data_IF_755728442899
#
_entry.id   IF_755728442899
#
_cell.length_a   1.000
_cell.length_b   1.000
_cell.length_c   1.000
_cell.angle_alpha   90.00
_cell.angle_beta   90.00
_cell.angle_gamma   90.00
#
_symmetry.space_group_name_H-M   'P 1'
#
loop_
_entity.id
_entity.type
_entity.pdbx_description
1 polymer ?
#
# COMPACT_ATOMS: atom_id res chain seq x y z
N UNK A 1 -64.24 -43.17 -30.18
CA UNK A 1 -63.67 -41.91 -30.25
C UNK A 1 -62.83 -41.36 -29.11
N UNK A 2 -61.32 -41.18 -29.19
CA UNK A 2 -60.66 -40.06 -28.40
C UNK A 2 -60.26 -41.03 -26.92
N UNK A 3 -59.31 -41.24 -26.92
CA UNK A 3 -58.43 -41.37 -26.02
C UNK A 3 -57.74 -40.58 -25.06
N UNK A 4 -57.52 -40.86 -24.08
CA UNK A 4 -56.06 -40.23 -23.34
C UNK A 4 -55.55 -41.23 -22.31
N UNK A 5 -53.90 -41.24 -22.21
CA UNK A 5 -53.20 -42.28 -21.46
C UNK A 5 -52.78 -41.90 -20.04
N UNK A 6 -52.88 -42.49 -19.40
CA UNK A 6 -50.84 -41.89 -19.06
C UNK A 6 -51.07 -42.94 -17.37
N UNK A 7 -50.59 -44.20 -18.02
CA UNK A 7 -49.47 -45.20 -17.10
C UNK A 7 -48.53 -44.00 -15.96
N UNK A 8 -48.97 -44.64 -14.41
CA UNK A 8 -48.18 -44.47 -13.14
C UNK A 8 -47.17 -45.70 -13.19
N UNK A 9 -45.67 -44.83 -14.02
CA UNK A 9 -44.20 -46.21 -14.09
C UNK A 9 -43.68 -45.30 -12.74
N UNK A 10 -43.31 -46.15 -12.03
CA UNK A 10 -41.89 -45.49 -10.87
C UNK A 10 -41.14 -45.79 -11.35
N UNK A 11 -40.37 -43.97 -11.00
CA UNK A 11 -39.02 -43.85 -11.47
C UNK A 11 -38.37 -43.63 -9.63
N UNK A 12 -37.49 -45.33 -9.75
CA UNK A 12 -36.56 -45.33 -8.85
C UNK A 12 -35.08 -44.12 -8.96
N UNK A 13 -35.24 -43.09 -8.69
CA UNK A 13 -33.53 -42.48 -8.81
C UNK A 13 -32.95 -43.06 -8.02
N UNK A 14 -32.21 -43.73 -8.58
CA UNK A 14 -30.33 -44.46 -7.94
C UNK A 14 -29.57 -43.55 -8.22
N UNK A 15 -29.33 -43.09 -6.75
CA UNK A 15 -27.94 -42.01 -6.59
C UNK A 15 -26.94 -43.15 -6.48
N UNK A 16 -26.03 -42.63 -7.51
CA UNK A 16 -24.73 -43.68 -7.92
C UNK A 16 -23.72 -42.84 -6.68
N UNK A 17 -23.85 -43.74 -5.65
CA UNK A 17 -22.25 -43.10 -4.60
C UNK A 17 -21.56 -43.88 -5.71
N UNK A 18 -20.47 -43.27 -6.12
CA UNK A 18 -19.23 -43.25 -6.85
C UNK A 18 -18.17 -43.75 -5.82
N UNK A 19 -17.92 -45.12 -5.41
CA UNK A 19 -17.20 -45.65 -4.81
C UNK A 19 -16.22 -45.40 -5.07
N UNK A 20 -14.67 -44.25 -4.39
CA UNK A 20 -13.45 -43.98 -4.79
C UNK A 20 -12.94 -45.42 -4.51
N UNK A 21 -11.92 -45.84 -5.79
CA UNK A 21 -11.14 -46.57 -5.54
C UNK A 21 -9.82 -46.58 -4.73
N UNK A 22 -9.21 -47.07 -4.39
CA UNK A 22 -8.32 -47.24 -2.92
C UNK A 22 -7.00 -46.02 -3.69
N UNK A 23 -6.64 -46.39 -4.52
CA UNK A 23 -5.48 -45.34 -5.73
C UNK A 23 -6.27 -43.54 -5.45
N UNK A 24 -7.53 -43.68 -5.50
CA UNK A 24 -8.31 -42.18 -5.51
C UNK A 24 -8.13 -41.67 -4.26
N UNK A 25 -8.32 -42.67 -2.93
CA UNK A 25 -8.14 -42.49 -1.58
C UNK A 25 -6.89 -41.69 -1.06
N UNK A 26 -6.00 -42.57 -1.70
CA UNK A 26 -4.50 -42.38 -1.55
C UNK A 26 -4.09 -40.79 -2.11
N UNK A 27 -4.44 -40.92 -3.29
CA UNK A 27 -4.13 -39.18 -4.28
C UNK A 27 -4.92 -38.18 -3.24
N UNK A 28 -6.28 -38.73 -2.75
CA UNK A 28 -6.98 -37.33 -2.11
C UNK A 28 -6.13 -37.48 -0.64
N UNK A 29 -5.69 -37.84 0.02
CA UNK A 29 -4.55 -38.43 1.39
C UNK A 29 -3.41 -37.39 1.08
N UNK A 30 -3.09 -37.04 -0.01
CA UNK A 30 -1.70 -36.76 -0.31
C UNK A 30 -1.55 -35.28 -0.52
N UNK A 31 -2.96 -35.10 -1.65
CA UNK A 31 -3.18 -33.56 -1.62
C UNK A 31 -3.68 -32.52 -0.65
N UNK A 32 -4.04 -33.73 0.65
CA UNK A 32 -4.71 -32.43 1.48
C UNK A 32 -3.91 -32.74 2.96
N UNK A 33 -2.45 -33.39 2.92
CA UNK A 33 -1.15 -33.18 3.36
C UNK A 33 -0.90 -31.97 3.22
N UNK A 34 -0.91 -31.82 1.34
CA UNK A 34 0.51 -30.59 0.86
C UNK A 34 -1.04 -29.74 1.06
N UNK A 35 -2.31 -29.47 1.08
CA UNK A 35 -2.85 -27.98 1.52
C UNK A 35 -2.60 -27.39 2.38
N UNK A 36 -2.37 -28.65 3.67
CA UNK A 36 -2.40 -28.56 5.21
C UNK A 36 -1.01 -27.51 5.42
N UNK A 37 0.40 -28.42 4.75
CA UNK A 37 1.14 -27.37 4.31
C UNK A 37 1.66 -26.01 4.31
N UNK A 38 0.86 -26.00 2.72
CA UNK A 38 0.66 -24.78 1.98
C UNK A 38 0.04 -23.39 2.78
N UNK A 39 -1.17 -24.20 3.86
CA UNK A 39 -1.84 -23.24 4.39
C UNK A 39 -0.87 -22.75 5.63
N UNK A 40 -0.03 -23.68 6.18
CA UNK A 40 0.85 -23.08 7.20
C UNK A 40 2.36 -22.39 6.71
N UNK A 41 2.43 -22.98 5.93
CA UNK A 41 3.34 -21.93 4.93
C UNK A 41 3.06 -20.18 4.96
N UNK A 42 1.67 -20.36 4.42
CA UNK A 42 1.09 -18.86 3.94
C UNK A 42 1.00 -18.16 5.57
N UNK A 43 0.54 -19.13 6.65
CA UNK A 43 -0.02 -18.48 7.75
C UNK A 43 1.37 -17.90 8.62
N UNK A 44 2.50 -18.85 8.49
CA UNK A 44 3.98 -18.21 9.09
C UNK A 44 4.67 -16.90 8.07
N UNK A 45 4.79 -17.54 6.65
CA UNK A 45 5.40 -15.88 6.23
C UNK A 45 5.05 -15.35 4.95
N UNK A 46 3.58 -15.37 4.91
CA UNK A 46 2.69 -14.50 4.10
C UNK A 46 0.90 -14.08 4.60
N UNK A 47 1.00 -14.21 5.97
CA UNK A 47 0.30 -13.91 7.10
C UNK A 47 -1.21 -12.77 6.24
N UNK A 48 -0.20 -11.53 5.55
CA UNK A 48 -0.96 -10.42 5.44
C UNK A 48 -0.67 -10.35 3.82
N UNK A 49 -2.41 -10.52 3.03
CA UNK A 49 -2.28 -10.65 1.53
C UNK A 49 -2.08 -9.16 1.18
N UNK A 50 -1.95 -8.11 1.67
CA UNK A 50 -1.98 -6.43 1.56
C UNK A 50 -0.27 -6.44 1.53
N UNK A 51 0.75 -7.26 1.42
CA UNK A 51 2.21 -6.84 1.67
C UNK A 51 2.65 -8.85 0.87
N UNK A 52 1.83 -9.85 0.71
CA UNK A 52 2.37 -10.65 -0.08
C UNK A 52 1.68 -11.50 -0.46
N UNK A 53 1.37 -11.68 -2.02
CA UNK A 53 0.69 -12.98 -3.27
C UNK A 53 1.29 -13.96 -2.47
N UNK A 54 0.58 -14.67 -2.07
CA UNK A 54 0.63 -16.02 -1.68
C UNK A 54 -0.65 -17.07 -2.32
N UNK A 55 -0.54 -17.14 -3.19
CA UNK A 55 -2.16 -17.97 -3.85
C UNK A 55 -1.55 -19.09 -4.96
N UNK A 56 -1.45 -20.23 -4.21
CA UNK A 56 -0.96 -21.81 -4.29
C UNK A 56 -2.25 -22.80 -4.38
N UNK A 57 -2.82 -23.26 -4.94
CA UNK A 57 -3.67 -24.26 -5.67
C UNK A 57 -2.65 -25.76 -5.84
N UNK A 58 -3.30 -26.78 -4.88
CA UNK A 58 -3.08 -27.87 -4.79
C UNK A 58 -3.81 -28.71 -5.78
N UNK A 59 -3.23 -28.96 -7.03
CA UNK A 59 -4.06 -30.53 -7.55
C UNK A 59 -3.48 -31.64 -7.26
N UNK A 60 -4.42 -32.78 -7.36
CA UNK A 60 -3.56 -34.38 -7.46
C UNK A 60 -3.38 -34.56 -8.92
N UNK A 61 -2.65 -35.59 -9.20
CA UNK A 61 -1.76 -36.06 -10.58
C UNK A 61 -2.24 -37.41 -9.97
N UNK A 62 -1.55 -38.21 -11.23
CA UNK A 62 -1.60 -39.80 -11.47
C UNK A 62 -0.60 -40.57 -10.16
N UNK A 63 -0.28 -41.38 -9.58
CA UNK A 63 0.30 -42.17 -9.07
C UNK A 63 0.35 -41.35 -7.21
N UNK A 64 -0.49 -40.49 -7.06
CA UNK A 64 -0.47 -39.90 -5.51
C UNK A 64 0.72 -38.91 -5.48
N UNK A 65 0.94 -38.26 -6.80
CA UNK A 65 1.76 -36.99 -6.69
C UNK A 65 0.39 -35.45 -6.92
N UNK A 66 1.12 -34.46 -6.82
CA UNK A 66 0.76 -33.38 -6.60
C UNK A 66 1.33 -32.55 -7.62
N UNK A 67 0.27 -31.60 -8.02
CA UNK A 67 0.86 -30.38 -8.75
C UNK A 67 0.52 -29.46 -7.83
N UNK A 68 1.39 -27.86 -7.38
CA UNK A 68 1.81 -26.91 -6.91
C UNK A 68 1.76 -25.68 -7.88
N UNK A 69 0.62 -25.53 -8.37
CA UNK A 69 0.30 -23.78 -9.30
C UNK A 69 0.09 -22.78 -8.51
N UNK A 70 0.23 -21.41 -9.30
CA UNK A 70 -0.62 -20.39 -8.59
C UNK A 70 1.04 -19.49 -8.66
N UNK A 71 1.25 -18.28 -7.39
CA UNK A 71 2.05 -17.33 -7.64
C UNK A 71 2.28 -17.48 -6.34
N UNK A 72 3.36 -16.47 -6.28
CA UNK A 72 4.23 -15.65 -4.93
C UNK A 72 4.88 -14.30 -5.13
N UNK A 73 4.65 -13.57 -4.38
CA UNK A 73 5.69 -12.57 -4.63
C UNK A 73 6.69 -12.53 -4.23
N UNK A 74 7.54 -13.49 -3.96
CA UNK A 74 9.28 -13.53 -2.79
C UNK A 74 8.93 -14.85 -3.59
N UNK A 75 10.84 -15.04 -4.01
CA UNK A 75 10.91 -16.05 -4.28
C UNK A 75 11.25 -16.92 -2.84
N UNK A 76 11.50 -16.82 -1.98
CA UNK A 76 11.81 -17.39 -0.59
C UNK A 76 10.43 -18.16 -0.36
N UNK A 77 9.02 -17.34 -0.68
CA UNK A 77 8.00 -18.20 -0.21
C UNK A 77 7.33 -19.37 -1.08
N UNK A 78 8.16 -19.44 -2.28
CA UNK A 78 8.19 -20.56 -3.11
C UNK A 78 9.03 -21.54 -2.59
N UNK A 79 10.23 -21.18 -2.48
CA UNK A 79 11.71 -21.93 -2.05
C UNK A 79 11.40 -22.51 -0.45
N UNK A 80 10.85 -21.74 0.55
CA UNK A 80 10.41 -22.22 1.69
C UNK A 80 9.09 -23.43 1.15
N UNK A 81 8.26 -23.37 0.60
CA UNK A 81 7.05 -24.28 0.58
C UNK A 81 7.29 -25.38 0.26
N UNK A 82 8.75 -25.20 -0.90
CA UNK A 82 8.84 -27.01 -1.96
C UNK A 82 9.75 -27.09 -0.76
N UNK A 83 10.51 -26.91 0.49
CA UNK A 83 11.01 -27.11 1.19
C UNK A 83 10.46 -28.22 2.04
N UNK A 84 9.12 -27.36 2.73
CA UNK A 84 8.69 -27.96 3.65
C UNK A 84 7.52 -29.49 3.33
N UNK A 85 7.66 -29.43 1.19
CA UNK A 85 6.41 -29.79 0.59
C UNK A 85 7.10 -31.72 0.47
N UNK A 86 9.10 -31.46 0.18
CA UNK A 86 9.88 -32.63 0.36
C UNK A 86 9.97 -33.26 1.66
N UNK A 87 10.03 -32.12 2.62
CA UNK A 87 10.31 -32.78 4.23
C UNK A 87 9.53 -33.67 4.65
N UNK A 88 8.24 -33.31 4.13
CA UNK A 88 6.99 -34.33 4.30
C UNK A 88 6.68 -35.58 3.21
N UNK A 89 8.05 -35.80 2.51
CA UNK A 89 7.50 -36.89 1.56
C UNK A 89 6.97 -36.76 0.65
N UNK A 90 6.13 -35.54 -0.07
CA UNK A 90 5.44 -35.52 -1.16
C UNK A 90 6.09 -35.31 -2.25
N UNK A 91 5.45 -36.32 -3.40
CA UNK A 91 6.44 -35.94 -4.91
C UNK A 91 5.59 -34.70 -4.99
N UNK A 92 6.07 -33.47 -5.38
CA UNK A 92 5.31 -32.43 -5.94
C UNK A 92 5.84 -31.53 -7.35
N UNK A 93 5.16 -31.39 -8.34
CA UNK A 93 5.84 -30.60 -9.26
C UNK A 93 5.95 -29.16 -9.12
N UNK A 94 6.53 -28.47 -9.30
CA UNK A 94 6.75 -26.92 -9.49
C UNK A 94 5.92 -26.28 -10.59
N UNK A 95 4.68 -25.77 -10.31
CA UNK A 95 4.86 -24.58 -11.60
C UNK A 95 4.20 -23.18 -10.76
N UNK A 96 4.70 -23.30 -9.52
CA UNK A 96 4.47 -21.54 -8.95
C UNK A 96 5.37 -20.38 -9.94
N UNK A 97 4.74 -19.42 -10.11
CA UNK A 97 5.18 -18.27 -10.45
C UNK A 97 5.91 -17.32 -9.25
N UNK A 98 7.32 -16.89 -9.75
CA UNK A 98 7.41 -15.95 -8.51
C UNK A 98 7.44 -14.12 -9.40
N UNK A 99 7.10 -13.83 -8.80
CA UNK A 99 6.44 -12.26 -9.35
C UNK A 99 7.68 -11.82 -8.51
N UNK A 100 8.03 -10.57 -9.17
CA UNK A 100 7.73 -9.45 -9.91
C UNK A 100 7.84 -10.10 -11.41
N UNK A 101 7.14 -9.34 -12.04
CA UNK A 101 7.82 -8.78 -13.53
C UNK A 101 8.64 -7.91 -13.57
N UNK A 102 9.44 -7.69 -15.00
CA UNK A 102 10.91 -7.20 -14.76
C UNK A 102 10.55 -5.50 -14.84
N UNK A 103 8.94 -5.26 -15.11
CA UNK A 103 8.88 -3.67 -15.10
C UNK A 103 8.55 -3.12 -13.39
N UNK A 104 8.94 -1.85 -13.90
CA UNK A 104 8.47 -0.75 -13.30
C UNK A 104 7.17 0.32 -13.84
N UNK A 105 6.55 1.10 -12.35
CA UNK A 105 5.26 1.93 -13.03
C UNK A 105 5.46 2.70 -12.31
N UNK A 106 5.34 3.94 -13.08
CA UNK A 106 5.54 5.35 -12.32
C UNK A 106 4.42 6.41 -12.36
N UNK A 107 3.43 6.37 -11.01
CA UNK A 107 2.23 7.23 -11.45
C UNK A 107 2.75 8.42 -12.44
N UNK A 108 2.13 9.06 -13.65
CA UNK A 108 2.39 10.07 -14.25
C UNK A 108 1.02 11.07 -14.17
N UNK A 109 -0.33 10.99 -13.26
CA UNK A 109 -0.55 12.28 -12.49
C UNK A 109 -0.53 11.98 -11.10
N UNK A 110 -0.70 13.19 -10.26
CA UNK A 110 -0.43 13.31 -9.01
C UNK A 110 -1.00 12.94 -7.94
N UNK A 111 -2.46 12.42 -8.52
CA UNK A 111 -2.49 10.99 -7.19
C UNK A 111 -3.47 10.09 -8.17
N UNK A 112 -2.78 9.06 -7.92
CA UNK A 112 -3.32 7.75 -8.90
C UNK A 112 -3.82 6.71 -7.72
N UNK A 113 -5.15 6.53 -7.85
CA UNK A 113 -6.21 5.96 -7.14
C UNK A 113 -5.41 4.09 -7.03
N UNK A 114 -5.45 3.25 -6.08
CA UNK A 114 -4.94 1.73 -5.98
C UNK A 114 -6.73 1.08 -5.41
N UNK A 115 -6.48 0.47 -6.02
CA UNK A 115 -7.97 -0.43 -5.81
C UNK A 115 -7.60 -1.85 -5.24
N UNK A 116 -8.50 -2.47 -4.77
CA UNK A 116 -8.52 -3.84 -4.08
C UNK A 116 -8.54 -4.88 -5.54
N UNK A 117 -9.53 -4.36 -6.41
CA UNK A 117 -9.57 -5.68 -7.53
C UNK A 117 -9.27 -4.85 -8.58
N UNK A 118 -8.87 -5.51 -9.99
CA UNK A 118 -8.59 -5.04 -11.17
C UNK A 118 -10.43 -4.33 -12.00
N UNK A 119 -10.70 -3.49 -11.46
CA UNK A 119 -11.86 -2.75 -11.71
C UNK A 119 -12.63 -1.30 -11.20
N UNK A 120 -13.51 -0.53 -11.91
CA UNK A 120 -13.47 0.95 -11.72
C UNK A 120 -14.90 0.69 -10.69
N UNK A 121 -15.15 -0.20 -10.19
CA UNK A 121 -16.34 -0.25 -9.40
C UNK A 121 -15.64 -0.71 -7.94
N UNK A 122 -14.04 -1.74 -8.17
CA UNK A 122 -13.58 -2.28 -7.13
C UNK A 122 -13.32 -0.80 -6.05
N UNK A 123 -13.36 -1.32 -4.49
CA UNK A 123 -12.99 -0.72 -3.27
C UNK A 123 -11.64 0.62 -3.81
N UNK A 124 -11.39 1.40 -3.09
CA UNK A 124 -10.13 2.01 -3.30
C UNK A 124 -9.35 1.61 -2.08
N UNK A 125 -8.57 1.21 -1.93
CA UNK A 125 -7.36 0.84 -1.27
C UNK A 125 -6.77 1.94 -0.89
N UNK A 126 -6.01 2.39 -1.73
CA UNK A 126 -5.11 3.52 -1.57
C UNK A 126 -4.97 4.43 -2.33
N UNK A 127 -3.84 5.74 -2.39
CA UNK A 127 -3.46 5.86 -3.43
C UNK A 127 -1.78 6.55 -4.06
N UNK A 128 -1.59 5.96 -4.86
CA UNK A 128 -0.03 6.22 -5.28
C UNK A 128 0.31 7.92 -5.72
N UNK A 129 1.39 8.62 -5.35
CA UNK A 129 1.88 9.78 -6.01
C UNK A 129 2.43 10.29 -7.49
N UNK A 130 2.27 10.99 -7.99
CA UNK A 130 3.39 11.30 -8.99
C UNK A 130 4.87 10.96 -8.60
N UNK A 131 5.02 10.40 -9.55
CA UNK A 131 6.89 9.93 -9.46
C UNK A 131 7.26 8.99 -8.63
N UNK A 132 6.10 8.08 -7.86
CA UNK A 132 6.44 7.35 -6.81
C UNK A 132 6.61 6.14 -7.65
N UNK A 133 7.89 5.12 -7.08
CA UNK A 133 7.97 3.87 -7.74
C UNK A 133 7.04 2.75 -7.84
N UNK A 134 6.59 2.21 -8.54
CA UNK A 134 5.56 0.99 -8.20
C UNK A 134 6.16 -0.56 -8.76
N UNK A 135 6.40 -1.59 -8.29
CA UNK A 135 6.68 -2.23 -8.70
C UNK A 135 6.15 -3.42 -9.52
N UNK A 136 5.83 -3.91 -10.67
CA UNK A 136 4.83 -4.31 -10.94
C UNK A 136 4.43 -5.50 -11.40
N UNK A 137 4.05 -6.37 -10.58
CA UNK A 137 3.89 -7.72 -10.46
C UNK A 137 3.10 -8.87 -11.05
N UNK A 138 1.75 -7.95 -11.93
CA UNK A 138 1.05 -8.50 -13.31
C UNK A 138 0.43 -7.09 -13.69
N UNK A 139 -0.12 -8.05 -14.72
CA UNK A 139 -0.54 -7.10 -15.94
C UNK A 139 -1.95 -7.87 -16.65
N UNK A 140 -2.73 -7.15 -16.93
CA UNK A 140 -4.33 -7.52 -17.26
C UNK A 140 -4.51 -7.16 -18.48
N UNK A 141 -3.31 -5.80 -19.11
CA UNK A 141 -3.76 -4.98 -19.99
C UNK A 141 -4.19 -3.72 -19.23
N UNK A 142 -5.75 -3.77 -18.81
CA UNK A 142 -5.75 -2.16 -18.33
C UNK A 142 -5.58 -1.83 -16.97
N UNK A 143 -5.38 -2.80 -16.09
CA UNK A 143 -4.96 -2.99 -14.96
C UNK A 143 -3.49 -3.83 -14.46
N UNK A 144 -2.60 -2.72 -13.38
CA UNK A 144 -1.27 -3.41 -12.93
C UNK A 144 -1.77 -3.96 -11.94
N UNK A 145 -1.52 -4.99 -11.43
CA UNK A 145 -0.97 -5.21 -9.94
C UNK A 145 0.43 -4.46 -9.29
N UNK A 146 0.40 -3.92 -8.58
CA UNK A 146 1.59 -3.60 -8.04
C UNK A 146 1.60 -3.40 -6.69
N UNK A 147 3.17 -3.33 -6.36
CA UNK A 147 3.73 -3.12 -4.82
C UNK A 147 3.81 -1.87 -4.70
N UNK A 148 3.40 -0.90 -3.89
CA UNK A 148 4.29 0.28 -3.12
C UNK A 148 5.26 0.32 -2.21
N UNK A 149 6.16 1.55 -2.15
CA UNK A 149 7.16 1.45 -1.35
C UNK A 149 6.87 0.94 0.05
N UNK A 150 5.89 1.15 0.87
CA UNK A 150 5.19 0.60 2.03
C UNK A 150 5.28 -0.90 1.90
N UNK A 151 5.56 -1.57 1.10
CA UNK A 151 4.90 -2.97 0.48
C UNK A 151 3.40 -3.08 0.54
N UNK A 152 2.48 -2.42 0.16
CA UNK A 152 1.06 -2.55 0.11
C UNK A 152 0.53 -3.16 -1.52
N UNK A 153 0.12 -4.27 -1.98
CA UNK A 153 0.09 -4.76 -2.93
C UNK A 153 -1.83 -4.70 -3.51
N UNK A 154 -1.91 -3.78 -4.56
CA UNK A 154 -2.93 -3.29 -4.62
C UNK A 154 -3.21 -3.27 -6.22
N UNK A 155 -4.06 -2.86 -6.90
CA UNK A 155 -4.47 -2.50 -8.53
C UNK A 155 -4.32 -1.01 -8.81
N UNK A 156 -3.38 -0.76 -9.88
CA UNK A 156 -3.73 0.47 -10.85
C UNK A 156 -4.00 0.13 -12.15
N UNK A 157 -4.55 1.53 -12.38
CA UNK A 157 -5.11 1.76 -14.06
C UNK A 157 -4.14 2.11 -14.65
N UNK A 158 -3.50 1.35 -16.14
CA UNK A 158 -2.22 1.47 -16.88
C UNK A 158 -2.25 2.80 -17.42
N UNK A 159 -3.40 3.29 -17.70
CA UNK A 159 -3.76 4.74 -18.37
C UNK A 159 -3.13 5.77 -17.30
N UNK A 160 -3.16 5.75 -15.91
CA UNK A 160 -2.18 6.50 -14.83
C UNK A 160 -1.00 6.52 -14.67
N UNK A 161 -0.38 5.47 -15.34
CA UNK A 161 1.32 5.43 -14.96
C UNK A 161 2.04 5.40 -16.42
N UNK A 162 2.97 5.75 -16.29
CA UNK A 162 4.18 5.31 -17.13
C UNK A 162 5.12 4.12 -16.81
N UNK A 163 5.02 3.32 -17.47
CA UNK A 163 5.80 1.75 -17.56
C UNK A 163 7.04 1.89 -18.23
N UNK A 164 8.18 1.69 -17.06
CA UNK A 164 9.31 1.76 -17.01
C UNK A 164 10.38 0.71 -16.98
N UNK A 165 11.24 0.35 -18.21
CA UNK A 165 12.32 -0.63 -17.47
C UNK A 165 12.99 -0.55 -16.50
N UNK A 166 14.09 -1.67 -16.12
CA UNK A 166 14.53 -1.34 -15.07
C UNK A 166 15.79 -0.53 -15.69
N UNK A 167 16.15 -0.07 -16.72
CA UNK A 167 17.61 0.90 -17.09
C UNK A 167 16.55 2.12 -16.95
N UNK A 168 15.57 2.40 -17.14
CA UNK A 168 14.98 3.74 -17.48
C UNK A 168 14.36 4.36 -15.86
N UNK A 169 14.17 2.87 -14.82
CA UNK A 169 14.47 3.32 -13.43
C UNK A 169 15.77 3.74 -12.57
N UNK A 170 16.59 2.54 -13.29
CA UNK A 170 17.99 3.46 -13.08
C UNK A 170 18.43 4.59 -13.83
N UNK A 171 17.87 4.97 -14.79
CA UNK A 171 18.42 6.22 -14.63
C UNK A 171 17.46 7.23 -14.54
N UNK A 172 16.15 7.45 -14.08
CA UNK A 172 15.18 7.91 -13.21
C UNK A 172 16.44 8.05 -11.38
N UNK A 173 16.68 7.25 -11.11
CA UNK A 173 17.71 7.32 -9.46
C UNK A 173 18.62 7.94 -10.27
N UNK A 174 19.56 7.87 -11.36
CA UNK A 174 20.26 8.80 -11.17
C UNK A 174 20.06 10.14 -11.58
N UNK A 175 19.59 10.74 -12.08
CA UNK A 175 18.44 12.05 -12.51
C UNK A 175 18.41 13.03 -11.11
N UNK A 176 19.03 13.93 -11.55
CA UNK A 176 18.54 15.37 -10.43
C UNK A 176 16.83 15.09 -10.53
N UNK A 177 16.58 15.47 -9.29
CA UNK A 177 14.93 15.05 -8.83
C UNK A 177 14.59 16.38 -8.06
N UNK A 178 13.10 16.40 -8.21
CA UNK A 178 12.92 17.64 -6.84
C UNK A 178 11.16 17.06 -6.41
N UNK A 179 11.20 17.07 -5.24
CA UNK A 179 10.01 16.55 -4.42
C UNK A 179 8.86 17.69 -3.66
N UNK A 180 7.87 18.17 -4.27
CA UNK A 180 7.07 19.25 -3.85
C UNK A 180 6.73 18.94 -2.34
N UNK A 181 7.30 19.64 -1.68
CA UNK A 181 7.30 19.97 -0.33
C UNK A 181 6.26 20.95 0.17
N UNK A 182 5.34 21.51 -0.75
CA UNK A 182 4.45 22.65 -0.61
C UNK A 182 3.61 22.44 0.45
N UNK A 183 2.87 22.03 1.34
CA UNK A 183 1.93 21.79 1.64
C UNK A 183 0.20 21.91 0.97
N UNK A 184 0.35 22.65 0.10
CA UNK A 184 -0.88 22.68 -0.80
C UNK A 184 -0.71 22.62 -2.22
N UNK A 185 -1.68 22.31 -2.99
CA UNK A 185 -1.66 21.61 -3.97
C UNK A 185 -1.37 23.17 -4.95
N UNK A 186 -0.36 22.72 -5.93
CA UNK A 186 0.68 23.33 -6.80
C UNK A 186 -0.10 22.98 -8.53
N UNK A 187 0.58 24.08 -9.29
CA UNK A 187 0.67 23.52 -10.87
C UNK A 187 2.15 23.36 -11.43
N UNK A 188 2.35 23.15 -12.44
CA UNK A 188 2.84 22.63 -13.28
C UNK A 188 2.81 23.45 -14.16
N UNK A 189 2.74 24.44 -15.10
CA UNK A 189 2.26 25.21 -16.32
C UNK A 189 3.37 24.94 -17.60
N UNK A 190 2.85 25.78 -18.94
CA UNK A 190 3.35 25.08 -19.91
C UNK A 190 4.50 26.24 -20.30
N UNK A 191 5.00 27.61 -19.74
CA UNK A 191 6.05 28.52 -19.71
C UNK A 191 5.76 28.82 -18.32
N UNK A 192 7.63 29.15 -18.11
CA UNK A 192 7.86 30.46 -16.87
C UNK A 192 7.36 31.33 -16.68
N UNK A 193 6.41 32.02 -17.21
CA UNK A 193 6.15 33.75 -17.54
C UNK A 193 3.76 33.60 -17.53
N UNK A 194 3.76 31.87 -17.74
CA UNK A 194 2.11 32.22 -17.54
C UNK A 194 1.51 31.44 -16.47
N UNK A 195 0.65 31.75 -16.08
CA UNK A 195 -0.28 31.62 -14.63
C UNK A 195 -1.92 30.99 -14.92
N UNK A 196 -2.45 31.48 -16.37
CA UNK A 196 -3.46 31.22 -16.67
C UNK A 196 -4.10 29.98 -16.33
N UNK A 197 -5.28 29.83 -16.40
CA UNK A 197 -6.36 28.03 -16.18
C UNK A 197 -5.86 27.52 -17.69
N UNK A 198 -5.75 28.04 -18.40
CA UNK A 198 -5.25 27.56 -20.26
C UNK A 198 -3.85 26.64 -20.02
N UNK A 199 -3.15 27.40 -19.45
CA UNK A 199 -1.69 26.98 -19.39
C UNK A 199 -1.38 26.29 -18.61
N UNK A 200 -2.42 25.70 -17.72
CA UNK A 200 -1.63 24.46 -16.93
C UNK A 200 -1.68 22.95 -17.55
N UNK A 201 -0.78 22.81 -17.18
CA UNK A 201 0.16 21.43 -17.59
C UNK A 201 -0.81 20.17 -16.88
N UNK A 202 -0.13 20.23 -15.21
CA UNK A 202 -1.04 19.69 -14.75
C UNK A 202 -0.99 19.83 -12.93
N UNK A 203 -1.67 19.90 -11.98
CA UNK A 203 -1.39 19.78 -10.72
C UNK A 203 -0.85 18.95 -10.10
N UNK A 204 -0.08 19.31 -9.18
CA UNK A 204 0.93 18.24 -8.16
C UNK A 204 0.88 18.81 -6.67
N UNK A 205 0.97 17.80 -5.91
CA UNK A 205 0.95 17.69 -4.49
C UNK A 205 2.11 17.22 -3.51
N UNK A 206 1.86 17.62 -2.36
CA UNK A 206 3.21 16.83 -1.32
C UNK A 206 3.51 15.86 -1.42
N UNK A 207 4.96 15.64 -1.87
CA UNK A 207 5.38 14.05 -2.29
C UNK A 207 5.48 13.65 -3.48
N UNK A 208 4.65 14.47 -4.60
CA UNK A 208 5.00 14.15 -6.07
C UNK A 208 6.62 14.43 -6.12
N UNK A 209 7.11 13.38 -6.54
CA UNK A 209 8.38 13.28 -7.44
C UNK A 209 8.28 13.15 -9.01
N UNK A 210 9.54 15.04 -9.69
CA UNK A 210 9.61 15.10 -10.74
C UNK A 210 11.08 15.61 -10.70
N UNK A 211 11.52 15.20 -12.62
CA UNK A 211 13.48 14.94 -12.77
C UNK A 211 13.10 16.96 -12.89
N UNK A 212 14.38 17.55 -12.62
CA UNK A 212 14.42 18.92 -12.63
C UNK A 212 15.48 19.52 -11.68
N UNK A 213 15.88 20.33 -12.06
CA UNK A 213 17.58 21.12 -10.98
C UNK A 213 16.70 22.63 -10.44
N UNK A 214 16.84 22.67 -9.39
CA UNK A 214 16.64 24.54 -8.77
C UNK A 214 17.61 25.63 -9.44
N UNK A 215 18.59 25.34 -10.01
CA UNK A 215 19.91 26.23 -10.49
C UNK A 215 19.68 27.29 -11.45
N UNK A 216 18.67 27.04 -12.51
CA UNK A 216 17.94 27.72 -13.45
C UNK A 216 16.58 28.28 -12.93
N UNK A 217 16.57 29.40 -12.50
CA UNK A 217 15.23 29.90 -12.26
C UNK A 217 14.63 30.93 -13.24
N UNK A 218 13.61 30.89 -14.06
CA UNK A 218 12.98 31.90 -14.28
C UNK A 218 11.61 32.52 -13.73
N UNK A 219 11.76 33.78 -13.08
CA UNK A 219 10.34 34.29 -12.21
C UNK A 219 10.16 33.56 -11.54
N UNK A 220 11.13 33.11 -10.99
CA UNK A 220 10.78 31.78 -9.63
C UNK A 220 10.53 30.90 -9.91
N UNK A 221 10.51 30.63 -10.76
CA UNK A 221 10.04 29.12 -11.51
C UNK A 221 10.92 28.26 -12.04
N UNK A 222 11.23 26.77 -12.06
CA UNK A 222 11.77 25.93 -12.85
C UNK A 222 11.23 24.89 -13.74
N UNK A 223 12.15 24.48 -15.02
CA UNK A 223 11.39 23.69 -15.35
C UNK A 223 11.67 22.32 -14.95
N UNK A 224 10.73 21.27 -14.92
CA UNK A 224 10.31 20.17 -14.46
C UNK A 224 10.08 19.15 -15.82
N UNK A 225 10.20 17.87 -15.66
CA UNK A 225 10.24 16.62 -16.90
C UNK A 225 9.26 15.87 -15.62
N UNK A 226 8.16 15.35 -15.87
CA UNK A 226 7.11 14.48 -15.45
C UNK A 226 7.27 12.77 -15.89
N UNK A 227 7.04 11.98 -15.32
CA UNK A 227 6.94 10.59 -15.17
C UNK A 227 6.75 10.09 -16.51
N UNK A 228 5.94 10.86 -17.40
CA UNK A 228 5.59 10.68 -18.63
C UNK A 228 6.58 11.30 -20.09
N UNK A 229 7.10 12.46 -19.58
CA UNK A 229 8.24 13.10 -20.69
C UNK A 229 7.39 14.36 -20.80
N UNK A 230 6.20 14.45 -20.52
CA UNK A 230 5.55 15.59 -20.53
C UNK A 230 6.58 16.78 -19.52
N UNK A 231 6.90 18.23 -19.94
CA UNK A 231 7.49 19.02 -19.33
C UNK A 231 6.45 20.18 -18.95
N UNK A 232 7.37 20.54 -17.84
CA UNK A 232 6.03 21.92 -17.43
C UNK A 232 7.01 23.00 -16.18
N UNK A 233 6.64 24.03 -15.69
CA UNK A 233 7.03 25.14 -14.84
C UNK A 233 6.82 25.52 -13.48
N UNK A 234 7.15 25.15 -12.73
CA UNK A 234 6.69 24.64 -11.30
C UNK A 234 7.52 25.99 -10.52
N UNK A 235 6.25 26.44 -8.88
CA UNK A 235 7.18 27.57 -8.35
C UNK A 235 8.27 27.34 -7.52
N UNK A 236 9.50 27.26 -7.65
CA UNK A 236 10.49 26.65 -7.06
C UNK A 236 10.35 26.61 -5.37
N UNK A 237 9.73 27.27 -4.88
CA UNK A 237 9.50 27.16 -3.38
C UNK A 237 8.68 26.32 -3.07
N UNK A 238 7.79 25.41 -4.04
CA UNK A 238 7.20 24.92 -3.61
C UNK A 238 8.03 23.39 -3.57
N UNK A 239 9.20 23.42 -4.27
CA UNK A 239 9.64 22.20 -4.63
C UNK A 239 10.96 21.82 -3.68
N UNK A 240 11.70 20.54 -3.31
CA UNK A 240 12.95 20.38 -2.50
C UNK A 240 13.80 19.48 -3.48
N UNK A 241 15.25 19.13 -3.51
CA UNK A 241 16.14 18.39 -3.83
C UNK A 241 15.13 17.09 -3.10
N UNK A 242 15.37 15.85 -4.06
CA UNK A 242 14.96 14.48 -3.08
C UNK A 242 16.07 13.99 -2.29
N UNK A 243 17.38 14.55 -2.51
CA UNK A 243 18.20 14.20 -1.31
C UNK A 243 17.95 14.84 -0.25
N UNK A 244 17.82 15.79 -0.18
CA UNK A 244 17.66 16.83 1.20
C UNK A 244 16.53 16.74 1.61
N UNK A 245 15.66 16.56 1.07
CA UNK A 245 14.33 15.91 1.52
C UNK A 245 14.28 14.55 2.26
N UNK A 246 14.69 13.32 1.33
CA UNK A 246 15.05 12.50 2.35
C UNK A 246 15.83 12.22 3.54
N UNK A 247 16.82 12.96 3.42
CA UNK A 247 17.72 13.07 4.48
C UNK A 247 17.99 13.67 5.62
N UNK A 248 16.10 14.03 5.98
CA UNK A 248 15.92 15.12 7.01
C UNK A 248 16.00 14.46 8.22
N UNK A 249 16.16 14.26 9.60
CA UNK A 249 16.33 14.16 10.92
C UNK A 249 14.60 13.82 11.12
N UNK A 250 14.29 13.08 11.96
CA UNK A 250 12.97 13.56 12.80
C UNK A 250 12.29 14.58 13.35
N UNK A 251 11.47 15.25 12.77
CA UNK A 251 10.85 16.19 13.22
C UNK A 251 9.21 16.21 13.21
N UNK A 252 9.06 16.28 14.25
CA UNK A 252 7.22 16.36 14.71
C UNK A 252 6.75 17.39 14.09
N UNK A 253 7.33 18.83 14.61
CA UNK A 253 6.51 19.83 14.02
C UNK A 253 6.68 19.88 12.33
N UNK A 254 6.83 19.47 11.25
CA UNK A 254 7.55 19.18 10.14
C UNK A 254 6.04 18.44 10.06
N UNK A 255 5.58 16.77 10.48
CA UNK A 255 4.72 16.23 10.42
C UNK A 255 3.43 16.26 10.57
N UNK A 256 3.56 16.89 12.27
CA UNK A 256 2.22 17.75 12.45
C UNK A 256 1.91 18.74 11.64
N UNK A 257 2.62 20.37 11.26
CA UNK A 257 2.23 20.91 10.39
C UNK A 257 1.91 20.77 8.99
N UNK A 258 2.51 19.54 8.90
CA UNK A 258 1.66 19.06 7.29
C UNK A 258 0.06 18.30 7.71
N UNK A 259 0.31 17.80 8.79
CA UNK A 259 -1.21 16.91 9.35
C UNK A 259 -2.13 18.44 9.56
N UNK A 260 -1.87 19.89 10.00
CA UNK A 260 -2.65 20.84 10.23
C UNK A 260 -2.42 21.83 9.41
N UNK A 261 -1.78 21.46 8.18
CA UNK A 261 -2.01 22.24 7.00
C UNK A 261 -3.57 21.65 6.01
N UNK A 262 -3.85 20.33 6.56
CA UNK A 262 -5.09 19.81 6.07
C UNK A 262 -6.23 19.90 6.97
N UNK A 263 -5.98 20.59 7.56
CA UNK A 263 -7.33 20.84 8.86
C UNK A 263 -8.82 21.23 7.51
N UNK A 264 -9.66 20.57 8.29
CA UNK A 264 -10.93 20.44 7.31
C UNK A 264 -11.48 19.63 6.16
N UNK A 265 -10.26 19.08 5.27
CA UNK A 265 -10.09 18.34 4.33
C UNK A 265 -11.05 16.81 4.73
N UNK A 266 -12.24 16.79 4.16
CA UNK A 266 -13.09 15.76 4.28
C UNK A 266 -12.14 14.26 3.61
N UNK A 267 -13.12 13.36 4.61
CA UNK A 267 -12.29 12.17 4.97
C UNK A 267 -12.80 11.26 3.29
N UNK A 268 -12.03 10.78 3.01
CA UNK A 268 -12.30 10.11 1.93
C UNK A 268 -11.51 8.29 2.13
N UNK A 269 -11.99 7.42 2.42
CA UNK A 269 -11.66 5.95 2.28
C UNK A 269 -10.51 5.23 1.32
N UNK A 270 -9.89 5.16 1.95
CA UNK A 270 -8.70 4.75 0.92
C UNK A 270 -7.84 6.14 0.32
N UNK A 271 -7.68 7.41 0.83
CA UNK A 271 -7.07 8.61 0.54
C UNK A 271 -5.87 8.85 1.35
N UNK A 272 -4.77 9.07 0.53
CA UNK A 272 -3.39 8.93 1.19
C UNK A 272 -2.48 10.01 0.32
N UNK A 273 -3.32 11.14 0.24
CA UNK A 273 -2.79 12.57 -0.67
C UNK A 273 -3.62 13.82 0.06
N UNK A 274 -2.40 14.83 -0.21
CA UNK A 274 -3.13 16.38 0.45
C UNK A 274 -4.43 16.63 0.43
N UNK A 275 -4.86 16.07 -1.18
CA UNK A 275 -6.45 16.39 -1.41
C UNK A 275 -7.20 15.35 -0.86
N UNK A 276 -7.24 14.18 -0.65
CA UNK A 276 -8.08 13.60 0.37
C UNK A 276 -7.89 12.56 1.41
N UNK A 277 -7.90 11.87 2.14
CA UNK A 277 -7.61 11.23 3.49
C UNK A 277 -8.11 10.29 4.10
N UNK A 278 -7.96 9.38 4.33
CA UNK A 278 -8.32 8.42 5.33
C UNK A 278 -7.44 9.24 6.89
N UNK A 279 -7.93 7.99 7.63
CA UNK A 279 -7.01 8.11 9.12
C UNK A 279 -5.93 8.11 9.11
N UNK A 280 -5.31 6.32 8.32
CA UNK A 280 -4.20 6.45 8.10
C UNK A 280 -3.33 6.90 7.14
N UNK A 281 -4.39 7.59 6.24
CA UNK A 281 -3.61 8.35 4.82
C UNK A 281 -3.17 9.73 5.52
N UNK A 282 -3.99 10.25 6.59
CA UNK A 282 -3.24 11.23 7.69
C UNK A 282 -1.81 11.59 7.63
N UNK A 283 -2.19 10.14 8.83
CA UNK A 283 -0.17 9.49 9.16
C UNK A 283 0.62 9.29 8.05
N UNK A 284 0.10 8.69 6.95
CA UNK A 284 1.28 8.55 5.99
C UNK A 284 2.05 9.81 5.33
N UNK A 285 0.78 10.62 5.08
CA UNK A 285 1.20 12.16 4.19
C UNK A 285 2.09 12.70 5.12
N UNK A 286 1.38 13.30 6.36
CA UNK A 286 2.05 13.84 7.20
C UNK A 286 3.97 13.24 7.73
N UNK A 287 3.79 11.76 7.83
CA UNK A 287 5.03 11.56 7.90
C UNK A 287 6.14 11.34 6.71
N UNK A 288 5.17 11.22 5.68
CA UNK A 288 5.92 11.04 4.10
C UNK A 288 6.86 12.81 3.95
N UNK A 289 6.26 13.72 4.48
CA UNK A 289 6.66 15.48 4.33
C UNK A 289 8.18 15.18 5.34
N UNK A 290 8.57 14.49 6.06
CA UNK A 290 9.31 14.52 6.93
C UNK A 290 10.57 12.89 6.52
N UNK A 291 10.13 12.46 5.28
CA UNK A 291 11.37 11.65 4.62
C UNK A 291 10.88 10.61 4.87
N UNK A 292 9.75 9.89 5.85
CA UNK A 292 9.50 8.40 6.83
C UNK A 292 8.46 8.19 5.80
N UNK A 293 8.14 6.71 5.55
CA UNK A 293 7.42 5.77 4.72
C UNK A 293 6.63 4.86 6.02
N UNK A 294 5.34 5.11 6.18
CA UNK A 294 4.55 4.31 7.45
C UNK A 294 4.00 3.28 6.54
N UNK A 295 3.61 1.91 7.10
CA UNK A 295 2.94 1.21 6.61
C UNK A 295 1.13 1.44 6.40
N UNK A 296 0.53 0.81 5.29
CA UNK A 296 -0.59 1.35 4.78
C UNK A 296 -2.17 1.77 5.67
N UNK A 297 -2.24 0.83 6.23
CA UNK A 297 -3.12 0.97 7.33
C UNK A 297 -2.96 1.00 8.90
N UNK A 298 -4.32 1.70 9.33
CA UNK A 298 -3.94 1.89 11.18
C UNK A 298 -3.68 0.49 11.89
N UNK A 299 -4.31 -0.51 11.12
CA UNK A 299 -4.09 -2.19 11.89
C UNK A 299 -3.02 -2.48 12.01
N UNK A 300 -2.05 -1.79 10.83
CA UNK A 300 -0.28 -2.53 10.44
C UNK A 300 0.39 -1.16 11.22
N UNK A 301 0.17 -0.38 11.31
CA UNK A 301 0.98 0.80 11.59
C UNK A 301 0.73 0.59 13.10
N UNK A 302 -0.45 0.43 13.90
CA UNK A 302 -0.18 -0.07 15.48
C UNK A 302 0.51 -1.29 16.09
N UNK A 303 1.55 -1.94 14.54
CA UNK A 303 2.35 -3.25 14.90
C UNK A 303 3.67 -2.58 15.15
N UNK A 304 3.61 -1.67 14.77
CA UNK A 304 5.43 -0.78 14.80
C UNK A 304 5.94 -0.09 16.13
N UNK A 305 6.89 0.50 15.83
CA UNK A 305 7.44 1.15 16.62
C UNK A 305 7.38 0.85 17.98
N UNK A 306 7.70 1.97 19.19
CA UNK A 306 7.35 1.65 20.41
C UNK A 306 6.18 1.72 21.18
N UNK A 307 5.33 0.35 21.48
CA UNK A 307 4.09 0.63 22.25
C UNK A 307 4.17 1.47 23.55
N UNK A 308 2.98 2.24 23.74
CA UNK A 308 2.79 3.10 25.11
C UNK A 308 1.36 2.74 25.30
N UNK A 309 0.77 2.03 26.69
CA UNK A 309 -0.04 1.72 26.80
C UNK A 309 -1.12 2.86 27.11
N UNK A 310 -2.52 2.50 26.77
CA UNK A 310 -3.65 3.85 27.36
C UNK A 310 -3.22 4.66 28.00
N UNK A 311 -3.56 3.89 29.45
CA UNK A 311 -3.37 4.13 30.97
C UNK A 311 -1.85 5.42 30.82
N UNK A 312 -0.57 5.35 29.80
CA UNK A 312 0.14 5.63 30.12
C UNK A 312 0.26 7.25 29.01
N UNK A 313 -1.12 8.05 28.22
CA UNK A 313 -0.78 8.35 27.34
C UNK A 313 0.01 10.12 27.61
N UNK A 314 0.06 10.07 29.11
CA UNK A 314 1.06 11.71 29.55
C UNK A 314 2.28 11.04 29.40
N UNK A 315 2.68 9.90 28.96
CA UNK A 315 4.05 10.29 27.89
C UNK A 315 4.31 10.01 26.58
N UNK A 316 3.29 10.00 26.03
CA UNK A 316 3.42 10.41 24.36
C UNK A 316 4.17 11.68 24.32
N UNK A 317 4.48 11.49 23.18
CA UNK A 317 5.26 12.83 22.56
C UNK A 317 4.94 13.21 21.25
N UNK A 318 4.45 14.51 20.90
CA UNK A 318 4.91 15.19 19.73
C UNK A 318 5.25 14.00 18.41
N UNK A 319 3.67 13.69 17.60
CA UNK A 319 4.31 12.73 15.97
C UNK A 319 3.79 11.31 16.71
N UNK A 320 3.44 10.95 18.27
CA UNK A 320 3.29 9.13 18.52
C UNK A 320 2.05 8.94 17.77
N UNK A 321 1.81 8.43 17.05
CA UNK A 321 0.65 7.66 16.85
C UNK A 321 -0.21 6.83 17.74
N UNK A 322 -1.16 7.61 17.69
CA UNK A 322 -2.85 6.97 19.05
C UNK A 322 -3.62 6.11 18.14
N UNK A 323 -3.88 5.20 18.64
CA UNK A 323 -4.70 3.84 18.65
C UNK A 323 -6.17 3.79 19.18
N UNK A 324 -6.79 3.74 17.73
CA UNK A 324 -8.57 3.63 18.47
C UNK A 324 -9.02 2.32 18.15
N UNK A 325 -10.50 1.91 18.73
CA UNK A 325 -11.23 0.62 18.33
C UNK A 325 -11.62 0.09 19.33
N UNK A 326 -11.90 -1.93 19.84
CA UNK A 326 -12.07 -2.23 19.94
C UNK A 326 -11.55 -2.62 21.54
N UNK A 327 -11.83 -2.41 22.99
CA UNK A 327 -10.77 -2.83 24.28
C UNK A 327 -11.06 -4.58 24.06
N UNK A 328 -12.28 -5.12 23.63
CA UNK A 328 -12.52 -6.19 23.91
C UNK A 328 -11.37 -7.38 22.93
N UNK A 329 -11.99 -6.99 21.79
CA UNK A 329 -10.56 -7.90 20.92
C UNK A 329 -9.85 -7.25 20.25
N UNK A 330 -9.39 -5.90 20.80
CA UNK A 330 -7.73 -5.43 20.65
C UNK A 330 -8.16 -4.98 19.30
N UNK A 331 -8.97 -5.05 18.38
CA UNK A 331 -9.10 -4.43 17.27
C UNK A 331 -9.19 -2.88 16.58
N UNK A 332 -7.82 -2.66 16.11
CA UNK A 332 -7.85 -1.32 15.65
C UNK A 332 -8.66 -0.99 14.57
N UNK A 333 -9.03 0.36 14.59
CA UNK A 333 -10.10 0.76 13.63
C UNK A 333 -9.47 2.04 12.97
N UNK A 334 -8.94 3.06 13.71
CA UNK A 334 -8.72 4.34 13.92
C UNK A 334 -7.48 4.57 14.29
N UNK A 335 -6.40 5.90 13.66
CA UNK A 335 -5.42 6.21 13.66
C UNK A 335 -5.22 7.90 14.22
N UNK A 336 -4.68 8.07 14.78
CA UNK A 336 -4.01 9.94 15.10
C UNK A 336 -3.09 10.11 15.02
N UNK A 337 -2.60 11.52 15.28
CA UNK A 337 -1.34 12.02 15.45
C UNK A 337 -1.15 12.90 16.46
N UNK A 338 -0.66 12.32 17.63
CA UNK A 338 -0.52 13.02 19.18
C UNK A 338 0.67 14.36 18.70
N UNK A 339 -0.40 15.38 19.31
CA UNK A 339 0.76 16.65 19.18
C UNK A 339 1.22 16.89 20.45
N UNK A 340 0.14 17.42 22.01
CA UNK A 340 0.86 17.47 23.30
C UNK A 340 -0.39 17.63 23.52
N UNK A 341 -0.22 17.27 25.60
CA UNK A 341 -1.37 17.94 26.56
C UNK A 341 -2.15 16.59 25.98
N UNK A 342 -2.63 15.88 25.57
CA UNK A 342 -3.58 14.44 24.86
C UNK A 342 -4.06 15.23 23.50
N UNK A 343 -3.45 16.48 23.44
CA UNK A 343 -4.66 16.89 21.87
C UNK A 343 -3.77 16.17 20.76
N UNK A 344 -4.76 15.70 19.89
CA UNK A 344 -4.07 14.87 18.25
C UNK A 344 -4.88 15.28 17.39
N UNK A 345 -4.40 15.49 16.57
CA UNK A 345 -5.28 15.59 14.93
C UNK A 345 -5.23 14.36 14.34
N UNK A 346 -6.60 14.04 13.68
CA UNK A 346 -6.78 13.02 12.77
C UNK A 346 -8.11 13.43 11.67
N UNK A 347 -7.92 12.14 10.85
CA UNK A 347 -9.11 12.29 9.51
C UNK A 347 -10.33 11.38 10.26
N UNK A 348 -11.30 12.07 10.17
CA UNK A 348 -12.89 11.59 11.06
C UNK A 348 -13.85 12.17 10.63
N UNK A 349 -14.54 12.32 9.29
CA UNK A 349 -15.32 12.78 8.58
C UNK A 349 -14.50 13.99 8.36
N UNK A 350 -13.93 14.48 8.66
CA UNK A 350 -13.00 15.59 8.04
C UNK A 350 -11.87 15.15 8.96
N UNK A 351 -10.43 16.23 8.31
CA UNK A 351 -9.41 16.39 9.23
C UNK A 351 -9.53 17.45 10.81
N UNK A 352 -9.22 16.62 11.83
CA UNK A 352 -9.85 17.71 12.74
C UNK A 352 -9.24 17.15 14.18
N UNK A 353 -9.47 18.01 15.32
CA UNK A 353 -8.36 18.33 16.15
C UNK A 353 -9.69 17.40 17.30
N UNK A 354 -8.71 16.41 18.65
CA UNK A 354 -9.53 15.55 19.17
C UNK A 354 -8.77 15.54 20.95
N UNK A 355 -9.27 15.19 21.75
CA UNK A 355 -8.08 14.74 23.08
C UNK A 355 -8.43 13.54 23.72
N UNK A 356 -7.24 13.23 23.40
CA UNK A 356 -7.53 11.72 24.69
C UNK A 356 -7.90 12.11 26.53
N UNK A 357 -7.70 13.22 26.89
CA UNK A 357 -7.66 13.74 27.80
C UNK A 357 -8.99 13.66 28.34
N UNK A 358 -9.63 13.06 28.99
CA UNK A 358 -11.19 12.66 29.61
C UNK A 358 -11.69 14.12 30.24
N UNK A 359 -10.72 14.88 30.85
CA UNK A 359 -11.19 16.57 31.12
C UNK A 359 -11.13 17.78 30.29
N UNK A 360 -10.72 17.47 28.90
CA UNK A 360 -10.84 18.03 27.82
C UNK A 360 -12.21 18.23 26.87
N UNK A 361 -12.76 19.68 26.45
CA UNK A 361 -14.07 19.51 25.92
C UNK A 361 -13.83 19.11 24.48
N UNK A 362 -12.94 19.00 24.01
CA UNK A 362 -12.60 18.17 22.71
C UNK A 362 -12.55 16.41 23.16
N UNK A 363 -12.83 15.42 24.50
CA UNK A 363 -12.75 14.32 24.35
C UNK A 363 -13.62 13.47 23.45
N UNK A 364 -13.20 12.51 23.03
CA UNK A 364 -13.81 11.44 22.32
C UNK A 364 -13.86 10.28 23.18
N UNK A 365 -14.87 9.82 23.56
CA UNK A 365 -15.38 8.58 24.09
C UNK A 365 -15.07 7.09 23.14
N UNK A 366 -14.25 7.80 22.30
CA UNK A 366 -14.22 5.98 20.82
C UNK A 366 -12.77 5.67 22.25
N UNK A 367 -12.73 4.48 22.45
CA UNK A 367 -12.11 3.95 23.16
C UNK A 367 -10.15 4.05 22.76
N UNK A 368 -9.25 4.59 23.42
CA UNK A 368 -8.12 4.78 23.04
C UNK A 368 -7.00 3.40 23.39
N UNK A 369 -7.12 2.91 22.53
CA UNK A 369 -5.83 1.37 22.71
C UNK A 369 -4.76 1.34 23.14
N UNK A 370 -3.98 2.34 22.57
CA UNK A 370 -2.47 2.42 22.94
C UNK A 370 -1.98 3.24 21.39
N UNK A 371 -1.04 3.93 22.28
CA UNK A 371 0.10 4.80 21.34
C UNK A 371 1.22 3.77 20.81
N UNK A 372 1.59 4.68 19.15
CA UNK A 372 3.12 3.74 19.36
C UNK A 372 3.76 4.81 18.99
N UNK A 373 5.46 4.99 19.29
CA UNK A 373 6.61 6.11 18.69
C UNK A 373 6.81 5.40 18.13
N UNK A 374 6.92 6.46 16.54
CA UNK A 374 7.73 6.57 15.93
C UNK A 374 9.35 6.82 15.63
N UNK A 375 9.41 7.59 16.37
CA UNK A 375 10.60 8.52 17.01
C UNK A 375 11.75 7.07 17.16
N UNK A 376 13.42 7.42 17.12
CA UNK A 376 13.98 5.93 16.96
C UNK A 376 13.92 4.70 16.55
N UNK A 377 12.57 4.86 16.39
CA UNK A 377 12.28 3.02 15.86
C UNK A 377 12.36 3.16 14.03
N UNK A 378 13.05 4.58 13.54
CA UNK A 378 13.16 4.60 11.91
C UNK A 378 14.24 3.51 10.90
N UNK A 379 13.81 2.92 10.18
CA UNK A 379 14.54 1.79 9.75
C UNK A 379 13.84 0.60 10.41
N UNK A 380 13.15 0.49 11.49
CA UNK A 380 12.44 -1.24 11.78
C UNK A 380 11.61 -1.13 11.05
N UNK A 381 11.02 -2.70 11.50
CA UNK A 381 9.47 -3.07 10.83
C UNK A 381 8.59 -1.94 9.98
N UNK A 382 8.21 -1.80 8.98
CA UNK A 382 7.17 -1.35 8.78
C UNK A 382 7.42 0.82 9.11
N UNK A 383 8.42 1.21 9.44
CA UNK A 383 8.97 2.58 9.40
C UNK A 383 9.96 2.47 8.30
N UNK A 384 10.11 3.56 7.69
CA UNK A 384 11.43 3.30 6.41
C UNK A 384 11.61 4.72 6.03
N UNK A 385 12.80 5.32 6.54
CA UNK A 385 13.00 6.50 5.92
C UNK A 385 13.16 5.94 4.18
N UNK A 386 12.87 7.79 3.83
CA UNK A 386 12.82 7.20 2.47
C UNK A 386 14.37 7.26 1.90
N UNK A 387 15.81 7.80 2.74
CA UNK A 387 17.19 7.67 1.92
C UNK A 387 17.28 6.00 2.08
N UNK A 388 17.11 5.53 2.87
CA UNK A 388 17.37 3.97 2.76
C UNK A 388 16.58 3.07 1.69
N UNK A 389 15.22 3.25 0.97
CA UNK A 389 14.58 2.58 0.84
C UNK A 389 15.11 2.44 -1.45
N UNK A 390 15.63 1.61 -1.50
CA UNK A 390 16.44 0.80 -2.82
C UNK A 390 15.38 1.42 -3.61
N UNK A 391 14.34 1.09 -3.54
CA UNK A 391 13.33 1.56 -4.70
C UNK A 391 13.90 3.31 -5.53
N UNK A 392 14.09 3.99 -4.18
CA UNK A 392 14.48 5.74 -5.11
C UNK A 392 15.95 5.94 -5.22
N UNK A 393 16.88 4.93 -4.16
CA UNK A 393 18.35 5.78 -4.28
C UNK A 393 19.08 4.38 -4.84
N UNK A 394 18.64 3.28 -5.27
CA UNK A 394 19.32 2.19 -5.57
C UNK A 394 19.80 1.24 -3.97
N UNK A 395 20.76 0.09 -4.61
CA UNK A 395 21.44 -0.10 -3.92
C UNK A 395 22.80 0.41 -3.75
N UNK A 396 22.93 0.66 -2.82
CA UNK A 396 24.45 1.44 -2.77
C UNK A 396 25.88 0.43 -1.97
#
# INVERSE_FOLDING_TARGET
MNMTKNDIRYVVCALALAALTPVMVEAATVADKARTIVSAVRARLAPDSRQNIYDITVRPVDNGKVALTGMVSEWYLADSLMRAIADADIDASNGIAVLPSDNWAMPRISVACLRTRPGHDAEMASQALMGMPLRVLDNDGEWLRVQTPDGYISWVVNSSVAIKTPEQMEMWRCARRLVVTSPYQVHAYRDAKVSGVRDVVTDLVCGDIVEGFLDKKIRGRVQVTLPDGRSGWCDASALTPIEDWATQDFNADVILDMAYSMEGTPYLWGGTSSKTLDCSGLAKVSYLANGIILMRDASQQATTGTRIEAADWRRCRAGDLLFFGNPKTGRVTHVAIYDHDGDYVHSSGRVRRNSVNPDSPAYLTTPFLHAVRIDGNIGTRGITAVRNHPWYFGYK
#
